data_IF_984611345422
#
_entry.id   IF_984611345422
#
_cell.length_a   1.000
_cell.length_b   1.000
_cell.length_c   1.000
_cell.angle_alpha   90.00
_cell.angle_beta   90.00
_cell.angle_gamma   90.00
#
_symmetry.space_group_name_H-M   'P 1'
#
loop_
_entity.id
_entity.type
_entity.pdbx_description
1 polymer ?
#
# COMPACT_ATOMS: atom_id res chain seq x y z
N UNK A 1 -25.30 18.81 -2.75
CA UNK A 1 -25.25 20.11 -2.20
C UNK A 1 -24.84 19.66 -0.88
N UNK A 2 -25.56 18.05 -0.30
CA UNK A 2 -25.64 18.18 1.05
C UNK A 2 -24.31 17.71 1.70
N UNK A 3 -23.47 17.08 0.67
CA UNK A 3 -21.66 16.87 1.32
C UNK A 3 -21.25 18.15 1.76
N UNK A 4 -21.45 18.99 0.65
CA UNK A 4 -20.56 20.73 1.07
C UNK A 4 -21.52 21.21 2.63
N UNK A 5 -22.44 20.92 2.63
CA UNK A 5 -22.99 21.82 3.74
C UNK A 5 -22.44 20.84 5.17
N UNK A 6 -22.57 19.44 4.92
CA UNK A 6 -21.91 18.45 6.07
C UNK A 6 -20.21 19.52 6.25
N UNK A 7 -19.67 19.04 5.01
CA UNK A 7 -17.97 19.73 5.41
C UNK A 7 -18.05 20.98 6.03
N UNK A 8 -19.01 22.17 5.48
CA UNK A 8 -18.93 23.21 6.25
C UNK A 8 -19.53 23.03 7.22
N UNK A 9 -20.68 22.34 8.04
CA UNK A 9 -20.92 22.35 9.07
C UNK A 9 -19.53 21.60 10.16
N UNK A 10 -19.05 20.49 9.84
CA UNK A 10 -17.94 20.03 10.52
C UNK A 10 -16.87 20.78 10.31
N UNK A 11 -16.39 21.31 9.06
CA UNK A 11 -14.76 22.29 9.61
C UNK A 11 -15.36 23.42 10.67
N UNK A 12 -16.37 23.74 10.48
CA UNK A 12 -17.16 24.79 11.20
C UNK A 12 -16.86 24.40 13.11
N UNK A 13 -18.00 23.34 13.36
CA UNK A 13 -17.60 22.72 14.97
C UNK A 13 -16.19 22.01 15.03
N UNK A 14 -15.33 22.10 14.16
CA UNK A 14 -13.88 21.86 14.37
C UNK A 14 -13.10 22.58 14.93
N UNK A 15 -13.33 23.59 13.73
CA UNK A 15 -12.52 24.79 13.82
C UNK A 15 -13.05 25.89 14.96
N UNK A 16 -14.77 25.95 15.17
CA UNK A 16 -14.74 26.65 16.68
C UNK A 16 -14.16 26.00 17.96
N UNK A 17 -14.47 24.41 17.73
CA UNK A 17 -13.50 23.54 19.15
C UNK A 17 -12.10 24.00 18.92
N UNK A 18 -11.15 24.15 18.18
CA UNK A 18 -10.26 24.83 18.57
C UNK A 18 -9.49 25.43 18.67
N UNK A 19 -10.63 26.49 18.88
CA UNK A 19 -10.56 27.96 19.56
C UNK A 19 -10.83 28.18 20.70
N UNK A 20 -12.09 27.39 21.13
CA UNK A 20 -12.27 26.92 22.54
C UNK A 20 -11.62 26.49 23.73
N UNK A 21 -10.60 25.50 22.67
CA UNK A 21 -9.91 24.62 23.37
C UNK A 21 -8.37 25.45 23.83
N UNK A 22 -8.48 26.48 23.16
CA UNK A 22 -7.26 27.24 23.06
C UNK A 22 -5.92 26.55 22.05
N UNK A 23 -6.52 25.22 21.45
CA UNK A 23 -5.69 24.79 20.87
C UNK A 23 -4.69 25.49 19.56
N UNK A 24 -4.75 26.65 19.25
CA UNK A 24 -4.92 27.83 18.74
C UNK A 24 -3.46 28.33 19.25
N UNK A 25 -2.78 28.44 20.50
CA UNK A 25 -2.24 28.33 21.33
C UNK A 25 -0.51 27.30 21.78
N UNK A 26 0.92 27.57 20.98
CA UNK A 26 1.05 27.00 20.57
C UNK A 26 2.25 26.29 21.96
N UNK A 27 1.66 27.40 22.99
CA UNK A 27 2.57 27.17 24.02
C UNK A 27 1.46 26.21 25.13
N UNK A 28 0.48 25.56 24.78
CA UNK A 28 -0.37 24.52 25.26
C UNK A 28 0.18 23.02 24.83
N UNK A 29 0.62 23.57 23.96
CA UNK A 29 1.40 22.20 23.40
C UNK A 29 2.64 22.16 24.13
N UNK A 30 3.68 23.00 23.50
CA UNK A 30 5.23 23.04 24.30
C UNK A 30 5.26 23.16 25.68
N UNK A 31 4.22 23.22 26.42
CA UNK A 31 3.61 23.38 27.94
C UNK A 31 3.49 21.24 28.19
N UNK A 32 2.94 21.04 27.33
CA UNK A 32 2.28 19.02 28.05
C UNK A 32 3.78 18.66 27.63
N UNK A 33 4.72 18.97 26.50
CA UNK A 33 5.86 18.56 26.48
C UNK A 33 6.87 18.42 27.24
N UNK A 34 7.16 19.79 27.97
CA UNK A 34 7.70 20.03 28.69
C UNK A 34 7.76 19.34 30.34
N UNK A 35 7.89 18.23 30.30
CA UNK A 35 7.92 17.10 31.56
C UNK A 35 8.98 17.50 32.67
N UNK A 36 9.27 17.93 32.21
CA UNK A 36 11.28 18.64 32.99
C UNK A 36 10.87 19.67 34.03
N UNK A 37 9.98 20.26 32.85
CA UNK A 37 9.77 22.63 33.42
C UNK A 37 8.03 22.29 34.21
N UNK A 38 7.55 23.48 33.53
CA UNK A 38 6.30 24.00 33.65
C UNK A 38 5.43 23.33 33.28
N UNK A 39 4.98 21.96 33.50
CA UNK A 39 4.21 20.65 32.64
C UNK A 39 2.86 21.39 32.76
N UNK A 40 2.29 21.21 31.36
CA UNK A 40 0.90 21.92 31.63
C UNK A 40 0.44 20.69 31.32
N UNK A 41 -0.96 19.76 32.31
CA UNK A 41 -1.72 18.71 31.28
C UNK A 41 -3.18 18.83 30.29
N UNK A 42 -3.20 20.30 30.24
CA UNK A 42 -4.52 20.91 29.79
C UNK A 42 -4.82 19.95 28.20
N UNK A 43 -3.13 19.82 27.50
CA UNK A 43 -3.30 19.42 26.20
C UNK A 43 -4.10 18.07 26.60
N UNK A 44 -3.93 16.46 27.33
CA UNK A 44 -3.87 15.69 27.78
C UNK A 44 -6.31 15.21 27.56
N UNK A 45 -6.92 16.46 28.26
CA UNK A 45 -8.06 16.44 28.28
C UNK A 45 -8.61 16.54 26.88
N UNK A 46 -7.90 17.85 26.42
CA UNK A 46 -8.35 17.86 25.11
C UNK A 46 -8.10 16.83 24.04
N UNK A 47 -6.76 16.00 23.93
CA UNK A 47 -6.74 14.84 22.95
C UNK A 47 -7.70 13.40 23.73
N UNK A 48 -7.72 13.36 24.76
CA UNK A 48 -9.20 12.58 25.15
C UNK A 48 -10.46 12.70 24.76
N UNK A 49 -10.68 14.16 25.18
CA UNK A 49 -11.93 14.56 24.75
C UNK A 49 -12.50 14.48 23.27
N UNK A 50 -11.18 13.96 22.16
CA UNK A 50 -11.30 14.25 20.87
C UNK A 50 -11.11 12.50 20.47
N UNK A 51 -10.55 12.32 21.30
CA UNK A 51 -10.09 10.39 20.85
C UNK A 51 -11.26 9.37 21.94
N UNK A 52 -11.97 9.92 22.29
CA UNK A 52 -13.43 9.14 22.89
C UNK A 52 -14.67 9.11 21.21
N UNK A 53 -15.22 10.28 20.92
CA UNK A 53 -15.69 10.21 19.97
C UNK A 53 -15.34 9.76 18.60
N UNK A 54 -13.98 9.70 18.17
CA UNK A 54 -13.42 9.26 17.51
C UNK A 54 -13.92 7.25 17.25
N UNK A 55 -13.23 6.95 18.87
CA UNK A 55 -13.26 5.52 18.93
C UNK A 55 -14.60 5.27 18.54
N UNK A 56 -15.71 5.77 19.43
CA UNK A 56 -17.03 5.59 18.99
C UNK A 56 -17.47 5.36 17.42
N UNK A 57 -16.83 6.67 16.42
CA UNK A 57 -16.89 6.70 15.34
C UNK A 57 -16.69 5.42 14.82
N UNK A 58 -15.02 4.69 15.42
CA UNK A 58 -15.09 3.55 14.61
C UNK A 58 -15.20 2.39 14.80
N UNK A 59 -15.98 2.35 15.90
CA UNK A 59 -17.09 1.31 16.30
C UNK A 59 -18.00 1.26 15.73
N UNK A 60 -18.98 2.35 14.92
CA UNK A 60 -19.83 2.36 14.55
C UNK A 60 -19.38 2.08 12.74
N UNK A 61 -18.07 2.59 12.56
CA UNK A 61 -17.98 2.40 11.30
C UNK A 61 -17.53 1.64 10.77
N UNK A 62 -16.43 0.14 11.55
CA UNK A 62 -16.43 -1.06 11.39
C UNK A 62 -17.79 -1.80 11.05
N UNK A 63 -19.15 -1.67 11.82
CA UNK A 63 -20.63 -2.54 11.19
C UNK A 63 -21.03 -1.87 10.40
N UNK A 64 -20.17 -0.73 9.17
CA UNK A 64 -20.86 -0.37 8.41
C UNK A 64 -19.57 -0.31 6.99
N UNK A 65 -20.76 -0.51 5.75
CA UNK A 65 -20.03 -0.82 4.17
C UNK A 65 -20.20 0.57 3.74
N UNK A 66 -21.15 1.42 4.05
CA UNK A 66 -21.32 2.88 3.39
C UNK A 66 -21.01 4.19 4.53
N UNK A 67 -20.79 5.41 4.03
CA UNK A 67 -20.54 6.09 5.43
C UNK A 67 -21.71 6.73 5.24
N UNK A 68 -22.57 7.66 6.15
CA UNK A 68 -23.85 8.74 5.75
C UNK A 68 -24.15 9.18 4.76
N UNK A 69 -22.92 9.55 4.20
CA UNK A 69 -23.38 10.63 2.82
C UNK A 69 -23.47 9.21 1.67
N UNK A 70 -23.13 7.77 1.86
CA UNK A 70 -23.63 6.68 0.50
C UNK A 70 -22.20 6.67 0.01
N UNK A 71 -21.14 7.15 0.64
CA UNK A 71 -19.25 6.26 0.20
C UNK A 71 -19.09 5.29 0.54
N UNK A 72 -18.83 4.73 -0.34
CA UNK A 72 -17.96 3.50 -0.21
C UNK A 72 -17.00 3.78 1.24
N UNK A 73 -16.44 2.80 1.48
CA UNK A 73 -15.34 2.91 2.77
C UNK A 73 -13.85 2.59 1.75
N UNK A 74 -12.68 3.22 1.78
CA UNK A 74 -11.87 2.95 1.19
C UNK A 74 -10.85 1.99 1.96
N UNK A 75 -10.52 0.55 0.99
CA UNK A 75 -9.63 -0.16 1.93
C UNK A 75 -8.59 0.01 3.08
N UNK A 76 -8.64 -0.90 4.12
CA UNK A 76 -8.18 -0.76 4.91
C UNK A 76 -6.34 -1.20 4.83
N UNK A 77 -5.48 -0.15 4.83
CA UNK A 77 -4.16 -0.53 4.99
C UNK A 77 -3.50 -1.30 6.36
N UNK A 78 -3.64 -2.38 6.22
CA UNK A 78 -3.51 -3.20 7.60
C UNK A 78 -1.64 -2.98 7.33
N UNK A 79 -1.05 -2.61 8.82
CA UNK A 79 0.75 -3.05 8.83
C UNK A 79 1.53 -2.05 9.38
N UNK A 80 2.44 -1.97 10.14
CA UNK A 80 3.29 -0.90 10.34
C UNK A 80 4.47 -0.89 9.99
N UNK A 81 4.77 0.15 8.70
CA UNK A 81 5.74 0.16 7.86
C UNK A 81 6.95 0.54 8.47
N UNK A 82 7.91 0.97 8.08
CA UNK A 82 9.09 1.67 8.27
C UNK A 82 9.02 3.18 7.97
N UNK A 83 8.00 3.34 7.06
CA UNK A 83 8.02 4.86 6.45
C UNK A 83 6.81 5.80 7.11
N UNK A 84 5.84 5.03 7.42
CA UNK A 84 4.67 5.07 8.60
C UNK A 84 6.08 5.62 9.91
N UNK A 85 6.54 4.42 10.54
CA UNK A 85 7.28 4.70 11.40
C UNK A 85 8.22 6.03 11.64
N UNK A 86 8.89 6.35 10.83
CA UNK A 86 9.92 7.25 10.12
C UNK A 86 8.80 8.64 10.29
N UNK A 87 7.93 8.47 9.11
CA UNK A 87 7.16 10.00 9.03
C UNK A 87 6.66 10.33 10.57
N UNK A 88 6.00 9.68 11.37
CA UNK A 88 5.43 9.24 12.52
C UNK A 88 6.46 10.15 13.15
N UNK A 89 7.54 9.67 13.17
CA UNK A 89 8.86 10.14 14.47
C UNK A 89 9.02 11.53 13.71
N UNK A 90 9.30 12.39 12.52
CA UNK A 90 9.88 13.25 12.30
C UNK A 90 8.20 14.14 12.47
N UNK A 91 7.26 13.84 12.06
CA UNK A 91 6.08 14.51 12.45
C UNK A 91 5.73 14.94 14.01
N UNK A 92 6.21 13.61 14.80
CA UNK A 92 6.07 14.19 16.13
C UNK A 92 6.92 15.37 16.63
N UNK A 93 8.32 15.35 16.26
CA UNK A 93 9.86 16.26 16.13
C UNK A 93 9.09 17.54 15.83
N UNK A 94 8.64 17.54 15.26
CA UNK A 94 8.16 19.04 13.95
C UNK A 94 7.11 19.26 14.90
N UNK A 95 5.94 18.65 15.01
CA UNK A 95 5.25 18.79 16.10
C UNK A 95 5.47 19.46 17.50
N UNK A 96 5.94 18.84 18.20
CA UNK A 96 6.75 19.29 19.81
C UNK A 96 7.42 20.49 19.38
N UNK A 97 8.46 20.88 18.50
CA UNK A 97 8.87 22.36 18.23
C UNK A 97 8.64 23.35 17.88
N UNK A 98 7.03 23.12 16.51
CA UNK A 98 6.22 24.14 16.65
C UNK A 98 5.63 24.33 17.08
N UNK A 99 4.66 23.44 17.94
CA UNK A 99 3.81 23.72 19.07
C UNK A 99 2.73 23.53 18.33
N UNK A 100 2.58 23.63 17.10
CA UNK A 100 1.47 23.94 15.61
C UNK A 100 1.32 22.30 15.04
N UNK A 101 0.14 21.85 15.23
CA UNK A 101 -0.67 20.89 14.14
C UNK A 101 -1.22 21.44 13.10
N UNK A 102 -1.41 20.56 11.60
CA UNK A 102 -2.52 21.20 10.66
C UNK A 102 -3.70 21.59 10.85
N UNK A 103 -4.75 20.94 12.04
CA UNK A 103 -5.75 21.38 12.43
C UNK A 103 -5.32 23.05 12.33
N UNK A 104 -5.22 23.22 13.99
CA UNK A 104 -4.97 24.49 14.32
C UNK A 104 -4.18 25.05 13.30
N UNK A 105 -3.34 25.21 12.83
CA UNK A 105 -2.76 25.59 11.95
C UNK A 105 -3.77 26.77 10.62
N UNK A 106 -4.22 25.63 10.19
CA UNK A 106 -5.42 26.22 8.65
C UNK A 106 -6.43 26.86 10.03
N UNK A 107 -6.54 26.78 10.85
CA UNK A 107 -7.62 27.63 12.11
C UNK A 107 -7.05 28.63 12.15
N UNK A 108 -5.74 29.09 12.42
CA UNK A 108 -5.38 30.22 12.64
C UNK A 108 -4.64 31.18 11.28
N UNK A 109 -4.91 30.58 10.37
CA UNK A 109 -4.07 31.07 8.69
C UNK A 109 -4.29 32.85 8.84
N UNK A 110 -5.78 32.81 9.13
CA UNK A 110 -5.86 34.45 8.98
C UNK A 110 -5.35 35.41 10.06
N UNK A 111 -4.52 34.90 11.35
CA UNK A 111 -4.04 35.82 12.31
C UNK A 111 -2.54 35.02 12.98
N UNK A 112 -2.24 33.93 12.08
CA UNK A 112 -0.68 33.60 12.59
C UNK A 112 0.51 34.19 12.91
N UNK A 113 0.22 35.54 12.03
CA UNK A 113 1.47 35.63 12.05
C UNK A 113 2.57 35.31 10.48
N UNK A 114 3.43 35.82 10.57
CA UNK A 114 4.69 35.44 10.00
C UNK A 114 4.80 33.98 10.55
N UNK A 115 5.20 33.40 11.76
CA UNK A 115 5.39 32.05 11.88
C UNK A 115 4.47 31.26 11.46
N UNK A 116 3.26 31.65 11.42
CA UNK A 116 2.32 30.23 10.80
C UNK A 116 1.81 30.47 9.30
N UNK A 117 2.39 31.49 8.73
CA UNK A 117 2.65 31.69 7.35
C UNK A 117 3.95 30.70 6.87
N UNK A 118 5.36 30.94 7.68
CA UNK A 118 6.28 29.95 7.44
C UNK A 118 6.00 28.78 7.26
N UNK A 119 5.61 28.03 8.77
CA UNK A 119 4.76 26.64 8.88
C UNK A 119 3.86 26.32 8.08
N UNK A 120 2.57 27.07 7.18
CA UNK A 120 2.00 26.76 6.00
C UNK A 120 2.77 26.48 5.13
N UNK A 121 3.90 26.94 4.82
CA UNK A 121 4.34 27.21 3.56
C UNK A 121 5.31 25.99 3.26
N UNK A 122 6.21 25.60 4.38
CA UNK A 122 6.90 24.28 4.61
C UNK A 122 6.30 22.89 4.67
N UNK A 123 4.63 23.20 5.56
CA UNK A 123 3.81 21.99 5.55
C UNK A 123 3.10 21.68 3.93
N UNK A 124 3.14 22.62 3.39
CA UNK A 124 2.76 22.62 1.75
C UNK A 124 3.99 21.87 1.03
N UNK A 125 5.29 22.67 1.15
CA UNK A 125 6.28 22.15 0.78
C UNK A 125 6.27 20.41 0.23
N UNK A 126 6.14 20.25 2.14
CA UNK A 126 6.64 18.76 2.50
C UNK A 126 5.58 17.90 1.47
N UNK A 127 4.21 18.06 1.78
CA UNK A 127 3.28 17.52 1.04
C UNK A 127 2.99 17.24 -0.23
N UNK A 128 4.11 18.20 -1.25
CA UNK A 128 4.25 18.58 -2.40
C UNK A 128 5.33 17.41 -2.56
N UNK A 129 6.85 17.35 -1.45
CA UNK A 129 7.93 16.55 -2.17
C UNK A 129 7.90 15.89 -1.74
N UNK A 130 7.77 15.46 -0.59
CA UNK A 130 7.49 14.05 0.15
C UNK A 130 6.74 12.95 -0.80
N UNK A 131 5.51 13.03 -2.08
CA UNK A 131 5.44 12.12 -2.72
C UNK A 131 6.18 11.99 -3.98
N UNK A 132 6.93 13.27 -4.41
CA UNK A 132 8.17 12.81 -5.21
C UNK A 132 9.16 12.43 -4.65
N UNK A 133 9.81 12.81 -3.86
CA UNK A 133 10.72 11.95 -3.32
C UNK A 133 10.74 10.55 -2.66
N UNK A 134 9.09 10.24 -2.52
CA UNK A 134 8.82 8.21 -2.50
C UNK A 134 9.03 8.43 -3.65
N UNK A 135 8.47 8.77 -4.67
CA UNK A 135 8.46 8.17 -6.24
C UNK A 135 10.08 7.80 -6.48
N UNK A 136 10.96 9.13 -6.45
CA UNK A 136 12.20 9.39 -6.74
C UNK A 136 12.89 7.75 -6.12
N UNK A 137 12.58 7.76 -4.78
CA UNK A 137 13.47 6.76 -4.42
C UNK A 137 13.27 5.57 -4.55
N UNK A 138 11.61 5.05 -4.85
CA UNK A 138 11.46 4.01 -5.14
C UNK A 138 11.86 3.86 -6.62
N UNK A 139 11.74 4.93 -7.57
CA UNK A 139 12.28 4.79 -8.76
C UNK A 139 13.92 4.28 -8.80
N UNK A 140 14.87 5.12 -8.06
CA UNK A 140 15.82 4.48 -8.06
C UNK A 140 16.23 3.70 -6.98
N UNK A 141 15.46 3.10 -6.13
CA UNK A 141 15.37 1.66 -5.70
C UNK A 141 15.25 0.69 -6.24
N UNK A 142 14.15 0.75 -7.41
CA UNK A 142 13.64 -0.09 -8.56
C UNK A 142 15.01 0.03 -9.39
N UNK A 143 15.32 1.17 -9.89
CA UNK A 143 16.63 0.59 -10.43
C UNK A 143 17.78 -0.12 -9.62
N UNK A 144 17.93 0.39 -8.57
CA UNK A 144 19.33 -0.18 -8.04
C UNK A 144 19.32 -1.45 -7.37
N UNK A 145 17.83 -1.93 -6.88
CA UNK A 145 17.01 -3.35 -7.60
C UNK A 145 17.56 -3.82 -8.94
N UNK A 146 18.71 -4.21 -8.62
CA UNK A 146 18.41 -5.63 -9.59
C UNK A 146 17.38 -6.37 -9.39
N UNK A 147 16.54 -6.71 -10.98
CA UNK A 147 15.52 -7.28 -10.92
C UNK A 147 15.37 -8.34 -9.42
N UNK A 148 14.08 -8.20 -8.46
CA UNK A 148 13.75 -9.12 -7.88
C UNK A 148 13.21 -10.48 -8.49
N UNK A 149 14.30 -11.00 -8.88
CA UNK A 149 13.88 -12.62 -9.50
C UNK A 149 13.79 -13.26 -8.15
N UNK A 150 12.48 -13.93 -7.62
CA UNK A 150 12.40 -14.49 -6.26
C UNK A 150 11.88 -15.95 -7.28
N UNK A 151 13.19 -17.03 -7.16
CA UNK A 151 12.95 -18.15 -7.97
C UNK A 151 11.80 -19.38 -6.91
N UNK A 152 10.84 -19.42 -7.17
CA UNK A 152 10.50 -20.13 -6.29
C UNK A 152 10.53 -22.25 -6.66
N UNK A 153 11.06 -22.38 -8.26
CA UNK A 153 11.61 -22.85 -8.89
C UNK A 153 12.37 -23.27 -9.71
N UNK A 154 13.34 -24.60 -10.20
CA UNK A 154 14.17 -23.66 -11.26
C UNK A 154 13.39 -23.41 -12.76
N UNK A 155 12.31 -23.84 -12.27
CA UNK A 155 11.33 -23.52 -13.92
C UNK A 155 10.54 -22.64 -13.60
N UNK A 156 10.47 -21.86 -12.21
CA UNK A 156 9.34 -20.92 -12.45
C UNK A 156 10.01 -19.30 -11.60
N UNK A 157 9.88 -18.63 -11.48
CA UNK A 157 10.27 -17.40 -10.76
C UNK A 157 9.00 -16.16 -10.39
N UNK A 158 8.80 -15.60 -9.66
CA UNK A 158 8.09 -14.53 -9.47
C UNK A 158 8.46 -13.04 -9.17
N UNK A 159 8.19 -11.77 -9.68
CA UNK A 159 8.71 -10.55 -9.17
C UNK A 159 7.45 -9.69 -8.75
N UNK A 160 7.55 -8.86 -8.29
CA UNK A 160 6.98 -7.26 -7.99
C UNK A 160 6.83 -6.79 -9.60
N UNK A 161 6.40 -5.43 -9.74
CA UNK A 161 6.26 -4.82 -10.73
C UNK A 161 6.89 -4.78 -11.76
N UNK A 162 7.62 -5.08 -12.49
CA UNK A 162 8.74 -4.84 -13.87
C UNK A 162 8.66 -3.84 -14.82
N UNK A 163 9.25 -2.89 -15.48
CA UNK A 163 9.45 -1.88 -16.01
C UNK A 163 9.99 -2.85 -17.72
N UNK A 164 9.26 -1.82 -18.74
CA UNK A 164 9.75 -2.23 -19.91
C UNK A 164 11.09 -2.61 -20.12
N UNK A 165 12.17 -2.07 -19.79
CA UNK A 165 13.27 -2.02 -20.05
C UNK A 165 14.04 -3.42 -19.30
N UNK A 166 13.35 -4.28 -18.44
CA UNK A 166 13.55 -5.38 -17.36
C UNK A 166 13.26 -6.29 -17.87
N UNK A 167 12.50 -6.46 -19.39
CA UNK A 167 12.69 -7.39 -20.17
C UNK A 167 13.85 -8.42 -20.99
N UNK A 168 14.75 -7.01 -21.06
CA UNK A 168 15.75 -7.25 -21.87
C UNK A 168 16.58 -8.60 -20.93
N UNK A 169 16.36 -7.92 -19.46
CA UNK A 169 17.37 -8.73 -18.82
C UNK A 169 17.09 -10.22 -18.43
N UNK A 170 15.56 -10.34 -18.11
CA UNK A 170 14.64 -11.26 -17.91
C UNK A 170 15.18 -12.02 -18.66
N UNK A 171 14.83 -12.20 -20.29
CA UNK A 171 15.40 -12.83 -21.25
C UNK A 171 16.75 -13.38 -21.44
N UNK A 172 18.26 -12.23 -20.87
CA UNK A 172 19.08 -12.60 -20.58
C UNK A 172 19.50 -13.42 -19.42
N UNK A 173 18.50 -13.57 -18.64
CA UNK A 173 18.24 -14.61 -17.06
C UNK A 173 17.77 -15.84 -17.69
N UNK A 174 17.56 -16.45 -18.81
CA UNK A 174 17.60 -17.18 -19.26
C UNK A 174 15.36 -17.54 -19.39
N UNK A 175 14.64 -16.94 -19.06
CA UNK A 175 13.43 -16.86 -19.21
C UNK A 175 12.83 -16.98 -20.52
N UNK A 176 11.99 -18.03 -20.63
CA UNK A 176 11.54 -17.90 -22.26
C UNK A 176 9.94 -17.51 -22.53
N UNK A 177 9.05 -17.61 -20.70
CA UNK A 177 7.83 -17.34 -20.84
C UNK A 177 7.58 -16.28 -20.03
N UNK A 178 6.83 -14.80 -20.36
CA UNK A 178 6.38 -13.66 -18.91
C UNK A 178 4.87 -13.82 -18.69
N UNK A 179 4.30 -14.13 -17.40
CA UNK A 179 3.56 -13.94 -17.09
C UNK A 179 2.95 -12.69 -16.40
N UNK A 180 1.68 -11.93 -16.61
CA UNK A 180 1.19 -10.57 -16.44
C UNK A 180 -0.18 -11.41 -15.80
N UNK A 181 0.16 -11.37 -13.88
CA UNK A 181 -1.05 -11.45 -13.20
C UNK A 181 -1.42 -10.20 -12.97
N UNK A 182 -1.43 -8.84 -13.17
CA UNK A 182 -1.56 -7.44 -13.01
C UNK A 182 -2.46 -6.57 -13.80
N UNK A 183 -3.73 -6.40 -13.46
CA UNK A 183 -4.89 -5.84 -13.85
C UNK A 183 -4.51 -4.45 -14.30
N UNK A 184 -4.61 -4.32 -15.96
CA UNK A 184 -3.82 -2.84 -16.26
C UNK A 184 -4.97 -1.87 -15.41
N UNK A 185 -5.56 -1.99 -14.93
CA UNK A 185 -6.43 -0.82 -14.00
C UNK A 185 -5.95 -0.28 -12.63
N UNK A 186 -4.51 -1.23 -12.43
CA UNK A 186 -3.81 -0.74 -10.99
C UNK A 186 -2.57 -0.22 -11.20
N UNK A 187 -2.00 -0.42 -12.69
CA UNK A 187 -0.88 0.58 -13.09
C UNK A 187 -1.27 1.92 -14.34
N UNK A 188 0.12 2.68 -14.58
CA UNK A 188 -0.40 3.74 -15.14
C UNK A 188 -0.06 3.08 -16.74
N UNK A 189 -0.41 4.03 -17.82
CA UNK A 189 -0.79 3.43 -19.37
C UNK A 189 0.43 2.63 -20.25
N UNK A 190 1.65 3.69 -19.67
CA UNK A 190 2.96 3.05 -20.02
C UNK A 190 3.57 1.83 -19.28
N UNK A 191 2.69 1.24 -18.85
CA UNK A 191 2.64 -0.21 -18.17
C UNK A 191 2.13 -1.19 -18.53
N UNK A 192 0.92 -0.74 -19.39
CA UNK A 192 -0.35 -1.34 -19.66
C UNK A 192 0.10 -2.52 -21.10
N UNK A 193 -1.11 -3.53 -20.47
CA UNK A 193 -0.52 -5.01 -21.13
C UNK A 193 0.15 -4.82 -22.45
N UNK A 194 -0.45 -3.74 -23.63
CA UNK A 194 -0.62 -4.09 -25.18
C UNK A 194 1.06 -3.54 -25.08
N UNK A 195 1.77 -2.72 -23.90
CA UNK A 195 3.26 -1.71 -24.01
C UNK A 195 3.78 -3.18 -23.71
N UNK A 196 3.42 -3.80 -22.68
CA UNK A 196 4.62 -5.12 -22.03
C UNK A 196 4.51 -6.01 -22.94
N UNK A 197 3.03 -6.56 -23.63
CA UNK A 197 3.24 -7.40 -24.49
C UNK A 197 4.07 -7.41 -25.44
N UNK A 198 3.79 -6.37 -26.46
CA UNK A 198 4.95 -5.68 -27.70
C UNK A 198 6.08 -5.58 -27.18
N UNK A 199 6.66 -5.05 -26.13
CA UNK A 199 8.46 -5.30 -25.91
C UNK A 199 8.83 -6.82 -25.58
N UNK A 200 7.84 -7.53 -25.39
CA UNK A 200 8.23 -8.88 -24.54
C UNK A 200 8.57 -9.84 -26.17
N UNK A 201 7.38 -10.06 -26.96
CA UNK A 201 7.44 -10.13 -28.43
C UNK A 201 8.31 -9.99 -29.23
N UNK A 202 8.98 -8.99 -28.97
CA UNK A 202 10.04 -7.77 -30.19
C UNK A 202 11.31 -8.54 -29.09
N UNK A 203 11.21 -8.71 -28.64
CA UNK A 203 12.35 -9.72 -27.50
C UNK A 203 12.09 -11.12 -27.78
N UNK A 204 11.23 -12.06 -28.50
CA UNK A 204 11.20 -13.30 -28.65
C UNK A 204 10.39 -14.20 -27.21
N UNK A 205 10.60 -13.37 -26.51
CA UNK A 205 9.57 -13.82 -24.82
C UNK A 205 8.28 -14.12 -25.57
N UNK A 206 7.49 -15.49 -24.98
CA UNK A 206 6.08 -15.56 -25.32
C UNK A 206 5.52 -14.85 -23.96
N UNK A 207 4.06 -14.37 -24.22
CA UNK A 207 3.57 -13.25 -23.15
C UNK A 207 2.84 -13.60 -22.67
N UNK A 208 1.89 -13.79 -21.54
CA UNK A 208 0.59 -14.66 -21.57
C UNK A 208 0.10 -13.65 -20.20
N UNK A 209 -0.95 -13.41 -20.66
CA UNK A 209 -1.71 -12.41 -20.35
C UNK A 209 -3.04 -12.92 -19.25
N UNK A 210 -3.27 -13.11 -17.68
CA UNK A 210 -3.36 -13.53 -16.63
C UNK A 210 -4.08 -12.58 -15.59
N UNK A 211 -4.93 -11.81 -15.99
CA UNK A 211 -4.86 -10.80 -14.62
C UNK A 211 -6.02 -11.34 -13.66
N UNK A 212 -5.12 -11.27 -12.56
CA UNK A 212 -5.58 -11.04 -11.30
C UNK A 212 -6.38 -10.39 -10.54
N UNK A 213 -8.21 -9.53 -10.33
CA UNK A 213 -8.19 -8.82 -10.43
C UNK A 213 -8.41 -8.69 -8.42
N UNK A 214 -8.21 -8.01 -7.78
CA UNK A 214 -8.28 -8.40 -6.40
C UNK A 214 -9.71 -9.18 -5.80
N UNK A 215 -9.15 -10.00 -5.00
CA UNK A 215 -10.32 -10.86 -4.37
C UNK A 215 -11.04 -11.77 -5.15
N UNK A 216 -10.90 -11.63 -6.83
CA UNK A 216 -11.44 -12.96 -7.44
C UNK A 216 -10.53 -13.43 -8.42
N UNK A 217 -9.61 -14.16 -7.49
CA UNK A 217 -8.81 -15.50 -8.07
C UNK A 217 -9.76 -16.40 -7.93
N UNK A 218 -9.93 -17.07 -9.98
CA UNK A 218 -11.09 -17.72 -10.23
C UNK A 218 -9.94 -18.85 -10.71
N UNK A 219 -10.35 -20.44 -10.82
CA UNK A 219 -10.45 -21.46 -11.38
C UNK A 219 -9.70 -21.06 -12.98
N UNK A 220 -10.42 -20.89 -14.30
CA UNK A 220 -9.64 -20.05 -15.25
C UNK A 220 -8.24 -19.67 -14.87
N UNK A 221 -8.08 -18.19 -13.76
CA UNK A 221 -6.60 -18.00 -14.00
C UNK A 221 -5.65 -19.03 -13.74
N UNK A 222 -5.71 -20.08 -12.85
CA UNK A 222 -5.46 -21.18 -11.94
C UNK A 222 -4.82 -21.88 -13.64
N UNK A 223 -6.14 -22.63 -14.29
CA UNK A 223 -5.73 -23.50 -15.49
C UNK A 223 -4.99 -22.56 -16.50
N UNK A 224 -5.41 -21.14 -16.55
CA UNK A 224 -4.33 -20.87 -17.61
C UNK A 224 -2.77 -20.71 -17.25
N UNK A 225 -2.71 -20.47 -16.26
CA UNK A 225 -1.48 -20.14 -15.52
C UNK A 225 -0.91 -21.46 -15.67
N UNK A 226 -1.42 -22.67 -15.32
CA UNK A 226 -0.67 -24.06 -15.16
C UNK A 226 -0.32 -24.56 -16.90
N UNK A 227 -1.54 -24.35 -18.20
CA UNK A 227 -1.24 -24.10 -19.29
C UNK A 227 -0.08 -23.65 -20.04
N UNK A 228 0.17 -22.21 -19.76
CA UNK A 228 1.50 -21.51 -19.75
C UNK A 228 2.31 -22.17 -19.26
N UNK A 229 2.44 -22.56 -17.72
CA UNK A 229 3.83 -23.38 -17.37
C UNK A 229 4.29 -24.31 -18.36
N UNK A 230 2.93 -25.42 -18.50
CA UNK A 230 3.55 -26.96 -19.59
C UNK A 230 3.70 -26.47 -21.06
N UNK A 231 3.16 -25.20 -21.42
CA UNK A 231 3.93 -25.32 -22.83
C UNK A 231 4.79 -24.11 -22.98
N UNK A 232 5.58 -24.16 -21.61
CA UNK A 232 6.73 -22.85 -21.86
C UNK A 232 7.84 -23.99 -22.55
N UNK A 233 8.89 -23.42 -23.41
CA UNK A 233 9.90 -24.24 -23.49
C UNK A 233 11.16 -23.74 -22.99
N UNK A 234 11.08 -23.24 -21.45
CA UNK A 234 11.71 -23.33 -20.23
C UNK A 234 11.32 -22.23 -19.60
N UNK A 235 12.39 -21.92 -18.59
CA UNK A 235 11.84 -21.33 -17.28
C UNK A 235 10.77 -19.89 -17.52
N UNK A 236 9.63 -20.25 -16.34
CA UNK A 236 8.72 -19.22 -16.32
C UNK A 236 8.88 -17.79 -15.38
N UNK A 237 8.17 -16.81 -16.00
CA UNK A 237 8.92 -15.48 -15.14
C UNK A 237 7.44 -14.95 -15.28
N UNK A 238 6.96 -14.79 -13.90
CA UNK A 238 5.69 -14.00 -13.44
C UNK A 238 5.82 -13.04 -12.70
N UNK A 239 4.91 -11.90 -12.71
CA UNK A 239 4.61 -10.88 -12.35
C UNK A 239 3.54 -10.05 -11.87
N UNK A 240 3.60 -9.56 -10.76
CA UNK A 240 2.10 -8.42 -10.27
C UNK A 240 2.61 -7.17 -9.51
N UNK A 241 1.42 -6.93 -9.31
CA UNK A 241 2.14 -6.25 -7.76
C UNK A 241 3.03 -6.01 -7.22
N UNK A 242 3.18 -7.25 -6.28
CA UNK A 242 4.37 -7.61 -5.05
C UNK A 242 4.60 -9.06 -5.44
N UNK A 243 4.08 -10.20 -6.31
CA UNK A 243 4.80 -11.13 -6.65
C UNK A 243 3.78 -11.69 -5.79
N UNK A 244 2.97 -11.77 -5.25
CA UNK A 244 2.16 -12.65 -4.06
C UNK A 244 0.87 -13.07 -4.83
N UNK A 245 0.20 -12.48 -5.79
CA UNK A 245 -0.82 -13.14 -6.70
C UNK A 245 0.17 -13.83 -7.55
N UNK A 246 1.10 -13.94 -8.10
CA UNK A 246 1.89 -15.47 -8.69
C UNK A 246 2.28 -16.47 -8.07
N UNK A 247 2.27 -16.54 -7.03
CA UNK A 247 3.32 -17.24 -6.12
C UNK A 247 1.78 -17.90 -5.51
N UNK A 248 0.84 -17.20 -5.60
CA UNK A 248 -0.60 -17.85 -5.10
C UNK A 248 -1.42 -18.97 -6.16
N UNK A 249 -1.49 -18.43 -7.50
CA UNK A 249 -1.51 -18.63 -8.28
C UNK A 249 -0.98 -20.10 -9.08
N UNK A 250 0.38 -20.08 -9.01
CA UNK A 250 1.37 -20.88 -8.94
C UNK A 250 0.90 -22.55 -7.67
N UNK A 251 0.79 -21.80 -6.58
CA UNK A 251 0.43 -23.16 -5.87
C UNK A 251 -0.60 -23.57 -6.11
N UNK A 252 -1.45 -23.21 -6.29
CA UNK A 252 -3.04 -23.74 -6.71
C UNK A 252 -2.79 -24.61 -7.90
N UNK A 253 -1.73 -23.77 -9.30
CA UNK A 253 -1.61 -24.31 -10.03
C UNK A 253 -0.54 -25.96 -9.77
N UNK A 254 -0.20 -26.43 -8.98
CA UNK A 254 1.27 -26.88 -8.62
C UNK A 254 -0.03 -27.83 -7.54
N UNK A 255 -0.67 -27.76 -7.22
CA UNK A 255 -1.73 -28.38 -6.06
C UNK A 255 -1.83 -30.22 -6.81
N UNK A 256 -1.52 -30.98 -5.89
CA UNK A 256 -1.57 -32.35 -6.81
C UNK A 256 -0.03 -32.79 -7.27
N UNK A 257 0.75 -32.20 -7.95
CA UNK A 257 2.21 -32.56 -8.42
C UNK A 257 3.32 -32.20 -7.51
N UNK A 258 2.91 -31.80 -6.57
CA UNK A 258 4.19 -31.85 -5.17
C UNK A 258 3.18 -31.77 -3.90
N UNK A 259 4.08 -32.08 -2.54
CA UNK A 259 3.58 -32.08 -1.34
C UNK A 259 3.15 -30.75 -1.09
N UNK A 260 1.91 -30.41 -0.36
CA UNK A 260 1.12 -29.20 0.02
C UNK A 260 2.07 -28.58 0.65
N UNK A 261 2.93 -28.93 1.66
CA UNK A 261 3.36 -28.58 2.70
C UNK A 261 5.08 -27.77 1.70
N UNK A 262 5.13 -27.87 0.84
CA UNK A 262 5.87 -27.51 -0.14
C UNK A 262 5.60 -26.46 -0.93
N UNK A 263 4.75 -25.88 -1.09
CA UNK A 263 4.33 -25.44 -1.88
C UNK A 263 3.58 -24.24 -1.24
N UNK A 264 3.59 -24.27 0.09
CA UNK A 264 3.05 -23.15 1.31
C UNK A 264 4.88 -22.51 2.14
N UNK A 265 5.70 -23.49 2.18
CA UNK A 265 7.21 -23.54 2.44
C UNK A 265 7.88 -22.21 1.45
N UNK A 266 7.94 -22.68 -0.17
CA UNK A 266 8.68 -22.17 -0.99
C UNK A 266 7.97 -20.92 -0.74
N UNK A 267 7.23 -19.93 -1.31
CA UNK A 267 6.84 -18.90 -1.34
C UNK A 267 7.41 -18.24 -0.24
N UNK A 268 7.08 -18.63 0.90
CA UNK A 268 7.48 -18.55 2.24
C UNK A 268 9.19 -17.91 2.51
N UNK A 269 9.90 -18.31 1.65
CA UNK A 269 11.12 -18.09 1.50
C UNK A 269 11.24 -16.72 1.30
N UNK A 270 10.27 -15.58 0.26
CA UNK A 270 10.06 -14.87 -0.08
C UNK A 270 8.88 -14.19 0.20
N UNK A 271 8.51 -14.39 1.75
CA UNK A 271 7.44 -13.45 2.70
C UNK A 271 5.95 -13.71 2.29
N UNK A 272 6.09 -14.82 1.03
CA UNK A 272 4.54 -14.71 0.54
C UNK A 272 4.30 -15.77 1.84
N UNK A 273 2.86 -15.60 2.34
CA UNK A 273 2.50 -16.23 3.71
C UNK A 273 1.01 -17.44 2.74
N UNK A 274 1.48 -18.60 2.78
CA UNK A 274 0.37 -19.55 1.92
C UNK A 274 -0.52 -20.48 2.87
N UNK A 275 -0.56 -20.16 3.88
CA UNK A 275 -0.86 -20.82 4.98
C UNK A 275 -2.32 -21.11 4.97
N UNK A 276 -3.15 -20.22 4.75
CA UNK A 276 -4.56 -20.10 4.75
C UNK A 276 -4.84 -20.51 3.32
N UNK A 277 -3.80 -21.34 2.32
CA UNK A 277 -4.88 -21.86 1.36
C UNK A 277 -4.45 -23.49 1.46
N UNK A 278 -4.01 -23.39 2.64
CA UNK A 278 -3.73 -25.37 2.99
C UNK A 278 -4.77 -26.44 2.82
N UNK A 279 -5.95 -25.82 3.21
CA UNK A 279 -7.27 -26.62 3.15
C UNK A 279 -7.33 -26.56 1.29
N UNK A 280 -7.73 -26.03 0.71
CA UNK A 280 -7.77 -25.49 -0.60
C UNK A 280 -6.44 -26.50 -1.62
N UNK A 281 -5.49 -26.26 -1.23
CA UNK A 281 -4.58 -27.47 -1.84
C UNK A 281 -4.32 -28.27 -1.33
N UNK A 282 -5.28 -28.93 -0.45
CA UNK A 282 -5.48 -30.66 -0.08
C UNK A 282 -6.67 -30.82 -1.08
N UNK A 283 -7.55 -30.20 -0.41
CA UNK A 283 -8.62 -30.82 -1.61
C UNK A 283 -8.46 -30.56 -2.84
N UNK A 284 -7.44 -29.79 -3.98
CA UNK A 284 -7.15 -29.51 -5.06
C UNK A 284 -6.05 -30.80 -5.62
N UNK A 285 -5.36 -31.30 -4.46
CA UNK A 285 -4.59 -32.63 -4.66
C UNK A 285 -5.12 -33.89 -4.62
N UNK A 286 -6.72 -34.01 -4.14
CA UNK A 286 -7.49 -35.16 -3.40
C UNK A 286 -6.71 -35.65 -2.55
N UNK A 287 -6.16 -34.99 -1.61
CA UNK A 287 -5.87 -35.38 -0.40
C UNK A 287 -6.88 -34.94 0.64
N UNK A 288 -7.31 -36.58 1.59
CA UNK A 288 -8.31 -35.83 2.60
C UNK A 288 -7.57 -35.54 3.87
N UNK A 289 -7.47 -34.39 3.94
CA UNK A 289 -6.90 -33.87 5.44
C UNK A 289 -6.90 -34.59 6.26
#
# INVERSE_FOLDING_TARGET
MLRLVFAALAGGFFGGGLMLSGMTDTARVQGFLDIFGAWNPTLAFVMGGAMLPMALAWVVADRRKVSVLGTPFPPMRRGVDRPLVLGSILFGVGWGLSGLCPGPAMAVVSFAGPGGLVFLLAMGAGMVLAPQATRLTNRLASQRLQMDIRRLTDSYAVSPQIAVEDLQAIKAAGFTTVIDNRPDGEIPPDLHTPVMKAAAEALGLTFVVNPVIGGALTMENVSLQRQAMESATGPVFAYCASGNRCSVVWALAQAGTMPVDDLVRIPARYGYQLDHLRPQLHALAGDKV
#
